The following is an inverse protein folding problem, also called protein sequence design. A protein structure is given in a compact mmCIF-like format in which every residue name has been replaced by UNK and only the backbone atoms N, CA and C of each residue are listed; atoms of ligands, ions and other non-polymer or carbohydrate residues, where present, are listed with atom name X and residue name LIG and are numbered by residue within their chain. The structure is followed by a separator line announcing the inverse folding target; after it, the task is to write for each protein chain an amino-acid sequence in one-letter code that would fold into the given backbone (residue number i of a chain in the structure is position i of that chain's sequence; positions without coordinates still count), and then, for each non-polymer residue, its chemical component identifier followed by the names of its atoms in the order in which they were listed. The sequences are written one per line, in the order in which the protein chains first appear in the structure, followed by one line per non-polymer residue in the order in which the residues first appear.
data_IF_056575553183
#
_entry.id   IF_056575553183
#
_cell.length_a   1.000
_cell.length_b   1.000
_cell.length_c   1.000
_cell.angle_alpha   90.00
_cell.angle_beta   90.00
_cell.angle_gamma   90.00
#
_symmetry.space_group_name_H-M   'P 1'
#
loop_
_entity.id
_entity.type
_entity.pdbx_description
1 polymer ?
#
# COMPACT_ATOMS: atom_id res chain seq x y z
N UNK A 1 -21.64 -3.11 -9.37
CA UNK A 1 -20.29 -3.62 -9.27
C UNK A 1 -20.02 -4.53 -9.94
N UNK A 2 -21.57 -5.71 -10.64
CA UNK A 2 -21.41 -6.62 -11.05
C UNK A 2 -20.52 -6.10 -13.03
N UNK A 3 -20.79 -5.17 -13.72
CA UNK A 3 -19.59 -4.22 -14.14
C UNK A 3 -18.02 -4.59 -14.00
N UNK A 4 -17.81 -3.92 -12.86
CA UNK A 4 -16.45 -4.20 -12.23
C UNK A 4 -15.84 -5.61 -12.87
N UNK A 5 -16.77 -6.30 -11.45
CA UNK A 5 -16.31 -7.99 -11.60
C UNK A 5 -16.52 -8.73 -12.84
N UNK A 6 -17.01 -8.35 -14.12
CA UNK A 6 -17.24 -8.79 -15.51
C UNK A 6 -15.68 -8.51 -15.97
N UNK A 7 -15.33 -7.26 -15.63
CA UNK A 7 -13.91 -6.99 -16.08
C UNK A 7 -13.11 -7.59 -15.82
N UNK A 8 -13.05 -7.86 -14.53
CA UNK A 8 -11.91 -9.29 -13.96
C UNK A 8 -11.88 -10.29 -14.69
N UNK A 9 -13.20 -10.64 -14.76
CA UNK A 9 -13.17 -12.17 -15.42
C UNK A 9 -12.56 -12.03 -16.84
N UNK A 10 -12.38 -10.96 -17.71
CA UNK A 10 -12.04 -11.02 -18.92
C UNK A 10 -10.56 -11.77 -18.96
N UNK A 11 -9.81 -11.64 -20.41
CA UNK A 11 -9.15 -12.32 -20.76
C UNK A 11 -8.23 -11.17 -20.48
N UNK A 12 -6.86 -11.91 -20.12
CA UNK A 12 -5.98 -10.39 -19.92
C UNK A 12 -5.19 -10.46 -21.36
N UNK A 13 -5.30 -8.95 -21.66
CA UNK A 13 -4.50 -8.49 -22.83
C UNK A 13 -3.21 -7.45 -22.58
N UNK A 14 -1.89 -7.93 -23.08
CA UNK A 14 -1.01 -6.82 -22.96
C UNK A 14 -1.14 -5.49 -23.30
N UNK A 15 -1.95 -5.58 -24.95
CA UNK A 15 -2.42 -4.29 -25.29
C UNK A 15 -3.08 -3.46 -24.09
N UNK A 16 -4.12 -3.76 -23.36
CA UNK A 16 -4.77 -3.42 -22.50
C UNK A 16 -4.63 -4.13 -21.21
N UNK A 17 -3.49 -3.87 -19.84
CA UNK A 17 -3.76 -4.30 -18.98
C UNK A 17 -4.81 -3.31 -18.21
N UNK A 18 -5.48 -4.78 -17.04
CA UNK A 18 -6.19 -3.77 -16.39
C UNK A 18 -5.26 -3.52 -15.23
N UNK A 19 -5.37 -2.54 -14.87
CA UNK A 19 -4.98 -1.94 -13.47
C UNK A 19 -5.57 -1.52 -12.78
N UNK A 20 -6.06 -2.09 -11.26
CA UNK A 20 -6.58 -1.44 -10.33
C UNK A 20 -6.02 -0.46 -9.76
N UNK A 21 -6.53 0.36 -9.15
CA UNK A 21 -5.96 1.16 -8.22
C UNK A 21 -6.54 1.73 -6.35
N UNK A 22 -6.38 1.61 -5.18
CA UNK A 22 -6.75 1.96 -3.95
C UNK A 22 -5.73 2.88 -3.54
N UNK A 23 -6.22 3.72 -2.33
CA UNK A 23 -6.06 4.54 -1.28
C UNK A 23 -6.25 4.03 0.11
N UNK A 24 -5.23 3.99 0.95
CA UNK A 24 -5.39 3.67 2.01
C UNK A 24 -4.92 5.10 3.10
N UNK A 25 -4.98 5.56 3.97
CA UNK A 25 -4.37 6.00 5.32
C UNK A 25 -4.03 5.25 6.55
N UNK A 26 -2.73 5.07 6.38
CA UNK A 26 -2.03 5.04 7.62
C UNK A 26 -1.61 5.53 8.59
N UNK A 27 -1.90 5.60 9.61
CA UNK A 27 -1.42 5.73 10.76
C UNK A 27 -0.11 5.57 10.88
N UNK A 28 1.15 6.06 11.60
CA UNK A 28 2.70 6.06 12.14
C UNK A 28 1.99 5.96 13.73
N UNK A 29 2.63 4.97 14.17
CA UNK A 29 2.42 4.40 15.99
C UNK A 29 3.65 4.18 16.03
N UNK A 30 4.24 5.23 17.10
CA UNK A 30 5.61 4.75 17.58
C UNK A 30 5.08 4.31 18.80
N UNK A 31 5.86 3.41 19.66
CA UNK A 31 6.41 2.74 21.09
C UNK A 31 6.70 3.51 21.89
N UNK A 32 5.91 3.82 22.72
CA UNK A 32 5.84 4.69 24.21
C UNK A 32 6.88 4.61 25.34
N UNK A 33 7.21 3.06 25.09
CA UNK A 33 7.98 2.75 25.96
C UNK A 33 8.67 1.12 25.19
N UNK A 34 10.06 1.09 25.28
CA UNK A 34 10.45 -0.05 24.56
C UNK A 34 9.68 -1.87 25.04
N UNK A 35 9.91 -2.54 24.04
CA UNK A 35 9.31 -3.78 24.25
C UNK A 35 10.21 -4.56 25.15
N UNK A 36 9.67 -5.35 26.28
CA UNK A 36 10.67 -6.15 26.89
C UNK A 36 10.86 -7.62 26.31
N UNK A 37 11.99 -7.63 26.10
CA UNK A 37 12.64 -9.15 25.19
C UNK A 37 12.24 -10.12 26.12
N UNK A 38 11.62 -11.34 24.58
CA UNK A 38 11.93 -12.33 25.51
C UNK A 38 12.89 -13.27 26.17
N UNK A 39 12.40 -14.44 27.29
CA UNK A 39 13.11 -14.68 28.06
C UNK A 39 12.84 -16.00 27.75
N UNK A 40 13.17 -17.58 28.30
CA UNK A 40 12.83 -18.84 28.66
C UNK A 40 11.97 -18.58 29.56
N UNK A 41 10.90 -19.52 28.90
CA UNK A 41 9.44 -19.44 29.19
C UNK A 41 8.53 -17.81 29.62
N UNK A 42 9.21 -16.88 28.93
CA UNK A 42 8.56 -15.74 28.63
C UNK A 42 8.51 -14.98 27.42
N UNK A 43 7.06 -14.85 26.86
CA UNK A 43 6.83 -14.06 25.74
C UNK A 43 7.62 -12.39 25.44
N UNK A 44 8.15 -11.97 24.31
CA UNK A 44 8.28 -10.50 24.21
C UNK A 44 6.58 -9.85 24.59
N UNK A 45 6.60 -8.28 25.38
CA UNK A 45 5.55 -7.78 25.76
C UNK A 45 5.72 -6.37 25.18
N UNK A 46 4.87 -6.46 24.44
CA UNK A 46 5.20 -5.22 23.72
C UNK A 46 4.05 -4.29 25.15
N UNK A 47 3.87 -2.91 25.22
CA UNK A 47 3.05 -1.99 25.78
C UNK A 47 1.76 -1.91 24.91
N UNK A 48 0.37 -1.31 25.33
CA UNK A 48 -0.77 -1.21 24.72
C UNK A 48 -0.71 0.30 24.12
N UNK A 49 0.00 1.15 25.24
CA UNK A 49 0.07 2.35 25.06
C UNK A 49 1.16 2.74 23.90
N UNK A 50 0.55 3.89 22.35
CA UNK A 50 0.96 4.75 21.40
C UNK A 50 0.88 6.06 21.65
N UNK A 51 2.38 6.27 20.36
CA UNK A 51 2.62 7.63 20.45
C UNK A 51 1.85 7.86 18.78
N UNK A 52 1.23 9.05 18.47
CA UNK A 52 0.82 9.62 17.25
C UNK A 52 1.74 10.07 16.85
N UNK A 53 2.98 9.37 15.68
CA UNK A 53 3.60 9.81 14.84
C UNK A 53 3.40 10.33 13.34
N UNK A 54 2.15 10.81 13.46
CA UNK A 54 0.96 11.16 11.92
C UNK A 54 0.50 10.07 11.06
N UNK A 55 0.21 10.47 9.90
CA UNK A 55 -0.44 10.35 9.21
C UNK A 55 0.44 10.03 8.04
N UNK A 56 -0.05 9.08 7.13
CA UNK A 56 1.02 8.78 5.47
C UNK A 56 -0.43 8.34 4.80
N UNK A 57 -0.79 8.78 3.42
CA UNK A 57 -1.44 8.09 2.57
C UNK A 57 -0.83 7.70 1.57
N UNK A 58 -1.24 6.42 1.38
CA UNK A 58 -0.88 5.17 0.86
C UNK A 58 -1.64 5.23 -0.82
N UNK A 59 -1.06 5.38 -1.86
CA UNK A 59 -1.48 5.03 -3.33
C UNK A 59 -0.94 3.61 -3.81
N UNK A 60 -1.32 2.65 -4.52
CA UNK A 60 -1.82 1.34 -4.54
C UNK A 60 -2.07 1.05 -6.43
N UNK A 61 -1.10 0.89 -6.98
CA UNK A 61 -1.78 0.25 -8.49
C UNK A 61 -1.41 -1.13 -8.31
N UNK A 62 -2.46 -2.15 -9.05
CA UNK A 62 -2.29 -3.41 -8.83
C UNK A 62 -3.21 -4.13 -10.20
N UNK A 63 -2.24 -5.10 -11.14
CA UNK A 63 -2.85 -6.23 -11.75
C UNK A 63 -2.94 -7.02 -11.44
N UNK A 64 -4.29 -7.57 -11.47
CA UNK A 64 -4.50 -8.47 -11.02
C UNK A 64 -4.80 -9.95 -11.25
N UNK A 65 -3.92 -9.70 -12.19
CA UNK A 65 -4.25 -10.92 -13.95
C UNK A 65 -2.37 -11.32 -13.75
N UNK A 66 -1.23 -10.05 -13.22
CA UNK A 66 0.23 -10.22 -13.50
C UNK A 66 0.50 -10.68 -12.46
N UNK A 67 -0.60 -10.33 -11.54
CA UNK A 67 0.49 -10.28 -9.83
C UNK A 67 1.45 -9.22 -9.57
N UNK A 68 1.09 -8.08 -10.43
CA UNK A 68 2.00 -7.03 -10.09
C UNK A 68 1.18 -6.03 -9.18
N UNK A 69 2.33 -5.37 -8.22
CA UNK A 69 1.84 -3.68 -7.59
C UNK A 69 2.63 -3.35 -7.22
N UNK A 70 2.52 -1.75 -7.44
CA UNK A 70 2.89 -0.37 -7.11
C UNK A 70 2.42 -0.07 -5.89
N UNK A 71 3.23 0.38 -4.92
CA UNK A 71 2.70 0.83 -3.80
C UNK A 71 3.54 2.49 -3.55
N UNK A 72 3.12 3.60 -3.11
CA UNK A 72 3.99 4.86 -3.02
C UNK A 72 3.10 4.97 -1.21
N UNK A 73 3.93 6.02 -0.77
CA UNK A 73 3.47 6.99 0.23
C UNK A 73 4.17 8.35 -0.12
N UNK A 74 2.68 9.49 0.64
CA UNK A 74 2.65 10.51 0.83
C UNK A 74 2.36 11.32 2.03
N UNK A 75 2.60 12.46 1.75
CA UNK A 75 2.09 13.21 3.24
C UNK A 75 0.74 13.62 3.12
N UNK A 76 0.04 14.08 1.92
CA UNK A 76 -1.00 14.05 1.66
C UNK A 76 -1.71 13.12 0.36
N UNK A 77 -3.23 13.39 0.55
CA UNK A 77 -3.77 12.66 -0.59
C UNK A 77 -4.75 13.66 -1.28
N UNK A 78 -4.00 14.84 -1.52
CA UNK A 78 -4.67 15.71 -3.09
C UNK A 78 -5.09 15.35 -4.45
N UNK A 79 -5.64 15.80 -4.88
CA UNK A 79 -5.96 15.27 -6.38
C UNK A 79 -4.28 15.99 -7.08
N UNK A 80 -3.62 16.62 -6.72
CA UNK A 80 -2.23 17.08 -7.33
C UNK A 80 -1.29 15.80 -6.93
N UNK A 81 -1.13 15.41 -5.67
CA UNK A 81 -0.96 13.83 -4.99
C UNK A 81 -1.15 12.49 -6.21
N UNK A 82 -2.44 12.66 -6.73
CA UNK A 82 -3.06 11.26 -7.26
C UNK A 82 -2.65 11.75 -8.87
N UNK A 83 -2.29 12.63 -9.26
CA UNK A 83 -2.11 13.08 -10.66
C UNK A 83 -0.23 12.97 -10.82
N UNK A 84 0.48 12.90 -10.12
CA UNK A 84 1.25 12.94 -10.02
C UNK A 84 1.75 10.75 -9.96
N UNK A 85 0.50 10.28 -8.97
CA UNK A 85 0.88 9.10 -8.74
C UNK A 85 0.46 8.17 -10.49
N UNK A 86 -0.30 8.84 -11.19
CA UNK A 86 -0.88 8.52 -12.57
C UNK A 86 0.15 9.15 -13.49
N UNK A 87 1.17 9.74 -13.23
CA UNK A 87 2.11 10.20 -14.46
C UNK A 87 3.25 9.13 -14.09
N UNK A 88 3.33 8.99 -12.80
CA UNK A 88 4.62 7.31 -12.32
C UNK A 88 4.21 6.69 -13.09
N UNK A 89 2.79 6.24 -12.59
CA UNK A 89 2.39 4.70 -13.55
C UNK A 89 2.59 4.61 -14.75
N UNK A 90 2.14 6.02 -15.92
CA UNK A 90 2.88 5.74 -16.74
C UNK A 90 4.38 5.88 -17.73
N UNK A 91 4.68 6.65 -16.71
CA UNK A 91 6.03 6.48 -16.71
C UNK A 91 6.56 5.83 -16.80
N UNK A 92 6.55 4.31 -16.48
CA UNK A 92 7.35 3.27 -16.97
C UNK A 92 8.56 2.85 -15.96
N UNK A 93 8.02 2.99 -14.83
CA UNK A 93 8.79 2.52 -13.26
C UNK A 93 8.10 1.01 -13.03
N UNK A 94 9.31 0.43 -13.36
CA UNK A 94 9.66 -1.05 -12.78
C UNK A 94 10.19 -1.14 -11.32
N UNK A 95 8.62 -0.36 -10.62
CA UNK A 95 9.21 -0.72 -9.31
C UNK A 95 8.75 -1.08 -8.34
N UNK A 96 9.35 -2.63 -8.45
CA UNK A 96 8.80 -3.87 -7.54
C UNK A 96 9.19 -3.74 -6.01
N UNK A 97 8.84 -2.75 -4.98
CA UNK A 97 8.61 -2.88 -3.75
C UNK A 97 8.12 -4.08 -3.29
N UNK A 98 9.38 -4.44 -2.79
CA UNK A 98 9.25 -5.59 -1.48
C UNK A 98 8.56 -4.59 -0.16
N UNK A 99 7.71 -4.73 0.21
CA UNK A 99 7.62 -4.09 1.77
C UNK A 99 8.20 -5.25 2.47
N UNK A 100 9.70 -4.93 2.93
CA UNK A 100 10.22 -5.63 3.92
C UNK A 100 9.48 -5.02 5.60
#
# INVERSE_FOLDING_TARGET
MEVVLDLYGTQPSEEEPLIAMDEASKQLLGEVYPPIPMQPGQDTKEDYHYGREGVQALFMFFDPHRGWRRVSNRDSRTRIDWAEEIRQLLGGDSVVVMAA
#
